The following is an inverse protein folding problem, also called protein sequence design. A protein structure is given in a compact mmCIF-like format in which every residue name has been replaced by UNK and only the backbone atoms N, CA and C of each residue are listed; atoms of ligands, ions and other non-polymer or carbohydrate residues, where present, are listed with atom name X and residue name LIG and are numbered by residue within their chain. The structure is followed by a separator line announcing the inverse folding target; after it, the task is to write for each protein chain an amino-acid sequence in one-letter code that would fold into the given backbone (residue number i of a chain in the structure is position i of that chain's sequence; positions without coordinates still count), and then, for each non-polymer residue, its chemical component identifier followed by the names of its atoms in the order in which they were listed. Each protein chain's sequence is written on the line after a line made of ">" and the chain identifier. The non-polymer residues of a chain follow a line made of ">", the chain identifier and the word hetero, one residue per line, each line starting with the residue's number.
data_IF_606757152300
#
_entry.id   IF_606757152300
#
_cell.length_a   1.000
_cell.length_b   1.000
_cell.length_c   1.000
_cell.angle_alpha   90.00
_cell.angle_beta   90.00
_cell.angle_gamma   90.00
#
_symmetry.space_group_name_H-M   'P 1'
#
loop_
_entity.id
_entity.type
_entity.pdbx_description
1 polymer ?
#
# COMPACT_ATOMS: atom_id res chain seq x y z
N UNK A 1 5.95 52.29 -36.66
CA UNK A 1 6.49 51.48 -38.21
C UNK A 1 6.53 50.26 -37.79
N UNK A 2 6.15 49.56 -38.42
CA UNK A 2 5.74 48.60 -39.38
C UNK A 2 4.44 48.09 -39.88
N UNK A 3 3.34 48.40 -40.63
CA UNK A 3 2.04 47.80 -40.89
C UNK A 3 2.42 46.74 -42.04
N UNK A 4 1.47 45.46 -41.28
CA UNK A 4 1.03 44.82 -42.62
C UNK A 4 0.03 43.95 -42.55
N UNK A 5 -1.24 44.22 -43.11
CA UNK A 5 -2.87 44.27 -42.77
C UNK A 5 -2.68 42.99 -44.25
N UNK A 6 -3.36 42.25 -44.23
CA UNK A 6 -4.77 41.90 -44.57
C UNK A 6 -4.76 40.26 -44.56
N UNK A 7 -6.02 39.64 -44.85
CA UNK A 7 -7.70 40.39 -44.70
C UNK A 7 -8.26 38.70 -44.76
N UNK A 8 -9.74 38.83 -43.90
CA UNK A 8 -10.68 38.02 -44.54
C UNK A 8 -11.17 37.56 -45.63
N UNK A 9 -11.71 36.60 -45.54
CA UNK A 9 -12.60 35.86 -46.47
C UNK A 9 -13.37 34.78 -45.49
N UNK A 10 -14.61 35.54 -45.37
CA UNK A 10 -16.14 34.93 -44.77
C UNK A 10 -16.65 34.17 -46.15
N UNK A 11 -17.33 33.13 -46.21
CA UNK A 11 -18.27 32.44 -47.47
C UNK A 11 -19.28 31.91 -46.46
N UNK A 12 -20.71 32.51 -47.00
CA UNK A 12 -22.12 32.01 -46.62
C UNK A 12 -22.26 30.64 -47.13
N UNK A 13 -23.16 29.75 -46.67
CA UNK A 13 -24.40 29.03 -46.77
C UNK A 13 -25.00 28.54 -45.97
N UNK A 14 -26.41 28.98 -45.64
CA UNK A 14 -27.73 28.31 -46.51
C UNK A 14 -27.64 27.31 -45.53
N UNK A 15 -29.24 27.20 -44.58
CA UNK A 15 -29.68 26.08 -43.77
C UNK A 15 -30.91 25.26 -45.10
N UNK A 16 -30.79 24.25 -45.15
CA UNK A 16 -32.75 24.34 -44.39
C UNK A 16 -32.94 23.32 -43.37
N UNK A 17 -33.60 23.83 -42.51
CA UNK A 17 -35.18 23.28 -41.38
C UNK A 17 -35.27 21.70 -41.58
N UNK A 18 -35.19 20.44 -40.83
CA UNK A 18 -36.53 19.55 -40.65
C UNK A 18 -36.97 19.64 -39.10
N UNK A 19 -37.54 20.81 -38.55
CA UNK A 19 -38.56 20.37 -37.34
C UNK A 19 -39.82 19.61 -37.99
N UNK A 20 -39.81 18.71 -37.21
CA UNK A 20 -41.51 18.70 -36.45
C UNK A 20 -41.34 17.44 -35.13
N UNK A 21 -41.73 18.23 -34.54
CA UNK A 21 -42.11 17.50 -33.02
C UNK A 21 -43.39 17.18 -32.99
N UNK A 22 -43.93 16.00 -32.38
CA UNK A 22 -45.29 15.58 -32.05
C UNK A 22 -45.27 14.27 -30.80
N UNK A 23 -45.44 14.17 -29.91
CA UNK A 23 -46.60 13.22 -28.72
C UNK A 23 -47.75 14.31 -29.09
N UNK A 24 -49.12 13.73 -29.13
CA UNK A 24 -49.37 13.32 -27.93
C UNK A 24 -50.78 12.22 -27.77
N UNK A 25 -51.25 11.62 -26.84
CA UNK A 25 -52.09 10.69 -25.93
C UNK A 25 -53.01 9.92 -26.63
N UNK A 26 -53.70 9.06 -25.82
CA UNK A 26 -54.96 8.57 -25.32
C UNK A 26 -55.10 7.94 -23.87
N UNK A 27 -55.62 8.70 -23.03
CA UNK A 27 -56.48 8.52 -21.61
C UNK A 27 -57.17 7.41 -21.84
N UNK A 28 -57.52 6.32 -20.61
CA UNK A 28 -58.94 6.47 -20.11
C UNK A 28 -58.61 5.36 -18.82
N UNK A 29 -58.61 5.93 -17.76
CA UNK A 29 -60.03 6.41 -17.05
C UNK A 29 -60.32 5.65 -15.98
N UNK A 30 -60.40 4.82 -14.71
CA UNK A 30 -60.83 4.62 -13.73
C UNK A 30 -62.19 4.07 -13.81
N UNK A 31 -62.60 2.95 -12.76
CA UNK A 31 -63.66 3.34 -11.45
C UNK A 31 -63.44 1.90 -10.22
N UNK A 32 -63.94 2.44 -9.64
CA UNK A 32 -63.89 1.39 -8.23
C UNK A 32 -65.34 0.41 -8.56
N UNK A 33 -65.25 -0.67 -7.37
CA UNK A 33 -65.57 -0.37 -5.70
C UNK A 33 -65.42 -2.02 -4.94
N UNK A 34 -65.38 -1.67 -3.79
CA UNK A 34 -65.15 -2.44 -2.39
C UNK A 34 -66.18 -3.05 -2.85
N UNK A 35 -66.37 -4.45 -1.77
CA UNK A 35 -66.02 -4.99 -0.77
C UNK A 35 -66.42 -6.52 -0.54
N UNK A 36 -65.86 -7.58 0.12
CA UNK A 36 -66.00 -7.51 1.63
C UNK A 36 -65.41 -8.87 2.29
N UNK A 37 -65.08 -8.81 3.31
CA UNK A 37 -64.38 -9.72 4.29
C UNK A 37 -64.51 -11.46 4.28
N UNK A 38 -63.71 -12.26 4.47
CA UNK A 38 -63.75 -13.35 5.66
C UNK A 38 -62.00 -14.37 5.60
N UNK A 39 -61.42 -14.44 6.43
CA UNK A 39 -60.83 -15.61 7.14
C UNK A 39 -59.65 -16.38 6.28
N UNK A 40 -58.31 -15.70 6.80
CA UNK A 40 -57.47 -16.73 7.31
C UNK A 40 -57.50 -18.14 7.24
N UNK A 41 -56.57 -18.23 6.31
CA UNK A 41 -55.44 -19.23 6.46
C UNK A 41 -54.00 -18.96 6.01
N UNK A 42 -53.21 -19.76 6.66
CA UNK A 42 -51.42 -19.25 7.09
C UNK A 42 -50.88 -20.27 6.19
N UNK A 43 -50.18 -20.30 5.57
CA UNK A 43 -49.26 -21.00 4.32
C UNK A 43 -47.74 -20.28 4.14
N UNK A 44 -46.60 -20.21 4.81
CA UNK A 44 -45.21 -19.84 4.28
C UNK A 44 -44.74 -19.19 3.03
N UNK A 45 -44.51 -18.48 3.58
CA UNK A 45 -43.50 -17.33 2.55
C UNK A 45 -42.53 -18.84 1.96
N UNK A 46 -42.37 -18.42 0.65
CA UNK A 46 -41.09 -18.73 -0.07
C UNK A 46 -40.32 -17.40 -0.11
N UNK A 47 -38.91 -17.72 0.80
CA UNK A 47 -37.82 -16.75 0.46
C UNK A 47 -37.19 -16.73 -0.70
N UNK A 48 -36.42 -15.93 -1.50
CA UNK A 48 -35.63 -16.06 -2.24
C UNK A 48 -34.33 -16.67 -1.41
N UNK A 49 -33.57 -17.71 -2.17
CA UNK A 49 -32.61 -18.25 -1.89
C UNK A 49 -31.46 -17.54 -1.21
N UNK A 50 -30.88 -17.32 -0.31
CA UNK A 50 -29.88 -16.61 0.34
C UNK A 50 -28.67 -17.27 0.25
N UNK A 51 -28.26 -18.65 -1.21
CA UNK A 51 -27.22 -19.11 -0.70
C UNK A 51 -26.44 -18.92 -1.90
N UNK A 52 -26.27 -18.21 -2.57
CA UNK A 52 -25.77 -18.04 -3.80
C UNK A 52 -24.26 -16.79 -3.02
N UNK A 53 -24.90 -15.66 -2.28
CA UNK A 53 -23.59 -14.46 -1.67
C UNK A 53 -22.60 -15.38 -0.98
N UNK A 54 -23.24 -16.56 -0.02
CA UNK A 54 -21.99 -17.07 0.62
C UNK A 54 -20.91 -18.09 0.18
N UNK A 55 -21.68 -18.54 -1.02
CA UNK A 55 -20.25 -19.56 -1.96
C UNK A 55 -19.66 -18.29 -2.53
N UNK A 56 -20.12 -17.27 -2.96
CA UNK A 56 -19.05 -16.46 -4.01
C UNK A 56 -17.74 -15.95 -3.05
N UNK A 57 -18.04 -15.63 -1.94
CA UNK A 57 -17.73 -15.09 -0.90
C UNK A 57 -16.22 -16.26 -0.61
N UNK A 58 -16.90 -17.29 -0.15
CA UNK A 58 -15.21 -18.58 0.20
C UNK A 58 -14.90 -18.58 -0.97
N UNK A 59 -15.29 -18.73 -2.11
CA UNK A 59 -14.44 -18.87 -3.32
C UNK A 59 -13.41 -17.80 -3.79
N UNK A 60 -13.75 -16.12 -3.38
CA UNK A 60 -13.17 -15.34 -3.40
C UNK A 60 -12.15 -14.96 -1.91
N UNK A 61 -12.05 -15.52 -1.34
CA UNK A 61 -10.74 -15.49 -0.24
C UNK A 61 -10.32 -16.73 -0.12
N UNK A 62 -10.51 -18.10 -1.23
CA UNK A 62 -9.20 -18.63 -1.79
C UNK A 62 -8.79 -18.56 -3.00
N UNK A 63 -8.61 -17.56 -3.89
CA UNK A 63 -8.66 -16.98 -5.00
C UNK A 63 -7.48 -15.75 -4.46
N UNK A 64 -8.13 -15.13 -3.11
CA UNK A 64 -7.06 -13.95 -2.66
C UNK A 64 -6.13 -14.31 -1.66
N UNK A 65 -6.07 -15.61 -1.34
CA UNK A 65 -5.86 -16.11 0.01
C UNK A 65 -3.96 -15.99 -0.07
N UNK A 66 -3.60 -15.82 -1.03
CA UNK A 66 -1.67 -15.49 -1.27
C UNK A 66 -1.64 -14.28 -0.62
N UNK A 67 -2.38 -13.40 -1.49
CA UNK A 67 -2.71 -11.46 -0.81
C UNK A 67 -3.02 -11.64 0.43
N UNK A 68 -4.34 -12.04 0.91
CA UNK A 68 -4.02 -12.00 2.53
C UNK A 68 -3.29 -12.17 3.42
N UNK A 69 -2.39 -13.47 3.46
CA UNK A 69 -1.79 -13.89 3.63
C UNK A 69 -0.23 -13.22 4.27
N UNK A 70 -0.03 -12.14 3.02
CA UNK A 70 1.19 -10.81 2.90
C UNK A 70 0.57 -10.23 4.08
N UNK A 71 -0.85 -9.47 4.08
CA UNK A 71 -1.17 -8.38 4.79
C UNK A 71 -1.61 -8.93 6.24
N UNK A 72 -2.18 -10.44 6.43
CA UNK A 72 -2.81 -10.77 7.87
C UNK A 72 -1.07 -9.98 9.14
N UNK A 73 -0.53 -10.89 9.18
CA UNK A 73 0.75 -10.71 9.70
C UNK A 73 1.22 -8.80 10.14
N UNK A 74 1.05 -8.10 8.94
CA UNK A 74 1.11 -6.37 9.23
C UNK A 74 -0.02 -6.03 9.93
N UNK A 75 -1.23 -6.55 9.93
CA UNK A 75 -2.35 -6.01 10.55
C UNK A 75 -2.56 -6.58 11.49
N UNK A 76 -2.50 -7.45 12.30
CA UNK A 76 -2.80 -8.20 13.19
C UNK A 76 -1.06 -8.31 14.60
N UNK A 77 -0.41 -8.44 13.61
CA UNK A 77 1.09 -8.79 14.85
C UNK A 77 1.28 -7.32 14.56
N UNK A 78 1.53 -6.48 13.59
CA UNK A 78 1.88 -5.49 13.23
C UNK A 78 3.72 -5.57 12.97
N UNK A 79 3.62 -7.15 12.13
CA UNK A 79 5.08 -7.23 11.60
C UNK A 79 4.76 -7.71 9.95
N UNK A 80 6.24 -7.03 9.49
CA UNK A 80 5.90 -7.10 7.72
C UNK A 80 6.59 -8.25 7.13
N UNK A 81 6.86 -9.43 8.49
CA UNK A 81 7.66 -10.84 8.21
C UNK A 81 7.11 -11.87 7.20
N UNK A 82 6.11 -11.82 6.72
CA UNK A 82 5.28 -12.24 5.61
C UNK A 82 5.40 -11.50 4.23
N UNK A 83 5.73 -9.82 4.36
CA UNK A 83 5.69 -9.60 2.82
C UNK A 83 7.41 -10.22 1.75
N UNK A 84 6.65 -10.62 1.15
CA UNK A 84 8.36 -11.21 0.13
C UNK A 84 8.67 -10.15 -0.61
N UNK A 85 10.23 -11.08 -0.87
CA UNK A 85 11.54 -9.57 -0.93
C UNK A 85 11.19 -9.49 -2.27
N UNK A 86 10.28 -10.40 -3.40
CA UNK A 86 10.22 -10.30 -4.40
C UNK A 86 9.26 -9.41 -5.03
N UNK A 87 8.62 -8.83 -4.33
CA UNK A 87 6.97 -8.01 -4.53
C UNK A 87 7.88 -6.89 -5.47
N UNK A 88 6.35 -6.36 -6.90
CA UNK A 88 6.47 -5.21 -6.87
C UNK A 88 7.25 -3.63 -6.00
N UNK A 89 7.37 -2.98 -6.61
CA UNK A 89 8.14 -2.03 -5.38
C UNK A 89 7.04 -1.35 -5.23
N UNK A 90 5.78 -1.10 -6.61
CA UNK A 90 4.76 -0.32 -5.73
C UNK A 90 3.58 -1.35 -4.69
N UNK A 91 3.72 -2.45 -5.15
CA UNK A 91 2.84 -3.83 -4.19
C UNK A 91 3.25 -3.50 -2.79
N UNK A 92 4.94 -3.35 -3.00
CA UNK A 92 5.73 -3.16 -1.32
C UNK A 92 5.40 -1.97 -1.11
N UNK A 93 5.12 -1.05 -1.38
CA UNK A 93 5.11 0.36 -1.32
C UNK A 93 2.91 0.27 -0.39
N UNK A 94 2.52 -0.07 -0.96
CA UNK A 94 0.95 -1.12 -0.23
C UNK A 94 1.23 -1.55 1.37
N UNK A 95 2.31 -2.31 1.45
CA UNK A 95 2.24 -3.13 2.32
C UNK A 95 3.06 -2.04 3.76
N UNK A 96 3.42 -1.22 3.43
CA UNK A 96 3.97 0.07 4.16
C UNK A 96 2.63 0.61 4.93
N UNK A 97 1.79 1.17 3.20
CA UNK A 97 0.47 2.13 3.71
C UNK A 97 0.18 1.52 4.79
N UNK A 98 -0.59 0.33 4.87
CA UNK A 98 -1.24 -0.69 5.75
C UNK A 98 -0.59 -0.43 6.86
N UNK A 99 0.79 -1.00 7.03
CA UNK A 99 1.57 -0.90 8.33
C UNK A 99 1.69 0.53 9.01
N UNK A 100 1.80 1.34 8.12
CA UNK A 100 1.53 2.88 8.72
C UNK A 100 0.32 3.09 9.48
N UNK A 101 -0.49 2.91 8.34
CA UNK A 101 -2.57 3.04 9.25
C UNK A 101 -1.87 2.45 9.68
N UNK A 102 -1.86 0.98 10.64
CA UNK A 102 -2.57 0.01 11.77
C UNK A 102 -1.26 0.68 12.88
N UNK A 103 -0.40 1.20 13.00
CA UNK A 103 0.62 2.25 13.50
C UNK A 103 -0.05 3.10 13.99
N UNK A 104 -0.93 4.04 13.29
CA UNK A 104 -1.66 4.98 13.60
C UNK A 104 -2.57 5.15 14.17
N UNK A 105 -3.04 3.93 14.35
CA UNK A 105 -4.47 3.02 14.73
C UNK A 105 -5.85 2.93 14.28
N UNK A 106 -5.56 3.09 13.09
CA UNK A 106 -6.46 2.27 12.09
C UNK A 106 -6.88 1.64 12.43
N UNK A 107 -8.54 0.58 12.07
CA UNK A 107 -8.42 -0.21 12.08
C UNK A 107 -8.56 -0.70 10.37
N UNK A 108 -7.83 -1.88 10.05
CA UNK A 108 -7.58 -2.14 8.67
C UNK A 108 -8.26 -3.83 8.58
N UNK A 109 -9.18 -3.59 7.89
CA UNK A 109 -10.16 -4.84 7.00
C UNK A 109 -10.39 -4.76 5.45
N UNK A 110 -10.46 -5.74 5.21
CA UNK A 110 -11.07 -6.20 3.51
C UNK A 110 -11.93 -6.52 3.17
N UNK A 111 -12.81 -6.18 2.02
CA UNK A 111 -13.64 -6.91 1.44
C UNK A 111 -13.42 -7.09 0.07
N UNK A 112 -14.73 -7.82 -0.92
CA UNK A 112 -14.38 -8.26 -1.84
C UNK A 112 -15.97 -7.29 -2.88
N UNK A 113 -15.63 -6.71 -4.16
CA UNK A 113 -16.68 -6.14 -4.74
C UNK A 113 -16.35 -6.12 -6.09
N UNK A 114 -17.10 -6.58 -6.64
CA UNK A 114 -16.79 -6.08 -8.77
C UNK A 114 -17.42 -4.91 -8.63
N UNK A 115 -16.03 -3.66 -8.63
CA UNK A 115 -16.26 -2.69 -8.75
C UNK A 115 -16.32 -2.17 -10.30
N UNK A 116 -15.35 -2.56 -11.55
CA UNK A 116 -15.61 -2.83 -12.40
C UNK A 116 -16.78 -3.07 -13.43
N UNK A 117 -17.86 -3.93 -12.84
CA UNK A 117 -18.66 -4.84 -13.26
C UNK A 117 -18.34 -5.42 -14.18
N UNK A 118 -17.22 -6.58 -14.34
CA UNK A 118 -17.13 -7.39 -15.13
C UNK A 118 -17.37 -9.30 -14.54
N UNK A 119 -18.02 -8.70 -13.38
CA UNK A 119 -18.45 -10.50 -12.44
C UNK A 119 -17.17 -10.93 -12.10
N UNK A 120 -16.13 -10.56 -11.56
CA UNK A 120 -14.93 -10.62 -11.13
C UNK A 120 -15.24 -9.52 -9.67
N UNK A 121 -14.64 -10.19 -8.79
CA UNK A 121 -14.76 -9.57 -7.74
C UNK A 121 -13.37 -8.96 -7.24
N UNK A 122 -13.43 -7.35 -7.29
CA UNK A 122 -11.76 -7.07 -6.91
C UNK A 122 -11.65 -7.11 -5.15
N UNK A 123 -10.66 -7.07 -4.59
CA UNK A 123 -10.24 -7.19 -3.38
C UNK A 123 -9.97 -6.07 -3.13
N UNK A 124 -10.05 -5.46 -1.99
CA UNK A 124 -10.12 -3.65 -1.29
C UNK A 124 -9.78 -4.05 0.00
N UNK A 125 -8.67 -3.46 0.62
CA UNK A 125 -8.19 -3.54 1.61
C UNK A 125 -8.09 -1.87 2.16
N UNK A 126 -8.68 -1.57 3.38
CA UNK A 126 -9.01 -0.62 4.29
C UNK A 126 -9.99 -0.55 4.89
N UNK A 127 -10.96 0.39 4.97
CA UNK A 127 -11.62 0.67 6.23
C UNK A 127 -12.90 0.92 5.56
N UNK A 128 -14.38 0.87 5.53
CA UNK A 128 -15.48 0.85 5.21
C UNK A 128 -15.30 2.75 4.81
N UNK A 129 -14.72 3.63 5.66
CA UNK A 129 -14.32 4.85 5.08
C UNK A 129 -13.07 4.93 3.91
N UNK A 130 -12.37 4.51 3.97
CA UNK A 130 -11.13 4.51 3.34
C UNK A 130 -10.46 3.21 2.84
N UNK A 131 -10.70 2.91 1.55
CA UNK A 131 -9.77 2.10 0.98
C UNK A 131 -8.30 2.31 0.59
N UNK A 132 -7.42 1.52 0.90
CA UNK A 132 -6.01 1.83 0.73
C UNK A 132 -5.49 1.12 -0.42
N UNK A 133 -5.91 -0.55 -0.33
CA UNK A 133 -5.50 -1.16 -1.22
C UNK A 133 -6.28 -1.74 -2.28
N UNK A 134 -6.21 -2.00 -3.90
CA UNK A 134 -6.91 -2.81 -4.69
C UNK A 134 -6.35 -3.86 -5.67
N UNK A 135 -6.57 -4.53 -5.22
CA UNK A 135 -6.12 -6.06 -6.18
C UNK A 135 -7.54 -6.42 -6.60
N UNK A 136 -6.86 -6.65 -8.29
CA UNK A 136 -7.57 -7.67 -9.28
C UNK A 136 -7.99 -9.02 -9.60
N UNK A 137 -8.32 -9.75 -10.30
CA UNK A 137 -8.14 -10.61 -11.07
C UNK A 137 -7.86 -10.88 -12.66
N UNK A 138 -7.10 -11.14 -12.64
CA UNK A 138 -6.07 -11.10 -14.20
C UNK A 138 -7.02 -12.01 -15.37
N UNK A 139 -6.80 -12.05 -16.20
CA UNK A 139 -7.92 -13.12 -17.21
C UNK A 139 -7.41 -14.26 -17.19
N UNK A 140 -7.00 -14.97 -16.19
CA UNK A 140 -5.99 -16.30 -15.46
C UNK A 140 -6.56 -16.57 -14.29
N UNK A 141 -7.45 -15.60 -13.82
CA UNK A 141 -8.22 -15.41 -12.20
C UNK A 141 -6.68 -15.50 -10.80
N UNK A 142 -5.75 -15.04 -11.63
CA UNK A 142 -4.44 -14.63 -10.62
C UNK A 142 -4.82 -13.26 -9.89
N UNK A 143 -4.62 -13.06 -8.17
CA UNK A 143 -5.00 -11.79 -8.17
C UNK A 143 -3.21 -11.12 -8.62
N UNK A 144 -3.80 -10.30 -9.02
CA UNK A 144 -2.51 -8.98 -9.66
C UNK A 144 -2.85 -7.29 -8.73
N UNK A 145 -1.77 -6.90 -7.98
CA UNK A 145 -2.07 -5.33 -7.59
C UNK A 145 -2.16 -4.50 -8.72
N UNK A 146 -3.43 -3.70 -7.99
CA UNK A 146 -3.85 -2.50 -9.03
C UNK A 146 -2.90 -1.31 -8.25
N UNK A 147 -3.40 -0.77 -7.17
CA UNK A 147 -2.94 0.35 -7.02
C UNK A 147 -3.31 0.87 -5.40
N UNK A 148 -2.86 1.43 -4.96
CA UNK A 148 -2.56 1.91 -3.83
C UNK A 148 -2.03 3.20 -3.11
N UNK A 149 -3.24 3.66 -1.89
CA UNK A 149 -3.67 5.10 -1.57
C UNK A 149 -2.90 5.49 0.13
N UNK A 150 -2.14 6.30 0.12
CA UNK A 150 -2.07 6.53 1.65
C UNK A 150 -0.68 7.38 1.70
N UNK A 151 0.11 7.87 3.09
CA UNK A 151 1.12 8.38 2.94
C UNK A 151 2.64 7.38 2.45
N UNK A 152 3.15 7.98 1.64
CA UNK A 152 3.98 7.46 1.26
C UNK A 152 5.19 7.32 2.27
N UNK A 153 6.26 6.43 2.98
CA UNK A 153 7.17 6.72 3.60
C UNK A 153 8.61 7.33 2.92
N UNK A 154 8.32 6.87 1.17
CA UNK A 154 9.30 7.49 0.48
C UNK A 154 8.88 8.97 -0.17
N UNK A 155 9.29 9.86 -0.13
CA UNK A 155 9.29 10.93 -0.92
C UNK A 155 7.98 12.14 -0.41
N UNK A 156 7.34 11.67 0.38
CA UNK A 156 6.49 12.33 1.19
C UNK A 156 4.77 12.95 0.46
N UNK A 157 4.83 12.13 -0.85
CA UNK A 157 3.78 12.47 -1.39
C UNK A 157 2.20 11.41 -0.76
N UNK A 158 1.57 12.21 -0.43
CA UNK A 158 0.01 11.76 0.13
C UNK A 158 -0.71 11.26 -1.54
N UNK A 159 -1.11 10.07 -1.50
CA UNK A 159 -1.90 9.73 -2.01
C UNK A 159 -3.44 9.68 -1.75
N UNK A 160 -4.98 10.16 -2.19
CA UNK A 160 -6.15 10.46 -1.48
C UNK A 160 -6.53 9.46 -2.67
N UNK A 161 -7.40 8.85 -2.13
CA UNK A 161 -8.16 7.49 -3.38
C UNK A 161 -9.76 7.35 -3.26
N UNK A 162 -10.45 7.37 -4.63
CA UNK A 162 -12.21 7.31 -4.86
C UNK A 162 -12.39 6.65 -5.66
N UNK A 163 -13.15 5.69 -5.66
CA UNK A 163 -14.02 4.89 -6.38
C UNK A 163 -15.31 4.93 -6.74
N UNK A 164 -15.50 5.36 -8.21
CA UNK A 164 -16.78 5.44 -8.62
C UNK A 164 -17.10 4.47 -9.02
N UNK A 165 -19.00 4.98 -8.69
CA UNK A 165 -19.82 3.68 -9.13
C UNK A 165 -19.58 2.91 -10.82
N UNK A 166 -19.02 3.98 -11.75
CA UNK A 166 -18.71 3.29 -13.18
C UNK A 166 -17.08 2.25 -13.25
N UNK A 167 -16.41 2.37 -12.23
CA UNK A 167 -15.57 1.35 -11.92
C UNK A 167 -14.34 2.38 -12.53
N UNK A 168 -14.64 3.53 -12.28
CA UNK A 168 -13.41 4.48 -12.35
C UNK A 168 -12.78 4.91 -11.07
N UNK A 169 -11.21 4.54 -11.16
CA UNK A 169 -10.63 4.87 -9.69
C UNK A 169 -10.32 5.88 -10.09
N UNK A 170 -9.60 7.08 -9.16
CA UNK A 170 -9.44 8.38 -9.16
C UNK A 170 -8.55 8.26 -7.38
N UNK A 171 -7.11 8.64 -8.44
CA UNK A 171 -6.27 9.31 -7.05
C UNK A 171 -5.40 10.36 -7.65
N UNK A 172 -5.35 11.25 -6.28
CA UNK A 172 -4.95 12.29 -6.16
C UNK A 172 -3.36 12.20 -5.61
N UNK A 173 -2.18 12.69 -6.22
CA UNK A 173 -0.71 12.83 -5.64
C UNK A 173 -0.30 14.05 -5.11
N UNK A 174 -0.27 14.74 -3.63
CA UNK A 174 0.31 15.41 -3.41
C UNK A 174 1.42 15.83 -2.74
N UNK A 175 2.16 16.59 -2.12
CA UNK A 175 2.84 16.88 -0.86
C UNK A 175 1.98 17.92 0.03
N UNK A 176 2.11 17.81 1.54
CA UNK A 176 1.63 18.49 2.86
C UNK A 176 2.16 19.96 1.94
N UNK A 177 2.93 20.34 1.82
CA UNK A 177 4.02 21.49 1.95
C UNK A 177 3.89 21.93 0.44
N UNK A 178 3.50 21.72 -0.29
CA UNK A 178 3.40 21.98 -1.55
C UNK A 178 3.04 22.28 -2.30
N UNK A 179 2.36 22.95 -3.43
CA UNK A 179 1.13 23.63 -4.13
C UNK A 179 1.18 22.21 -5.12
N UNK A 180 2.04 21.80 -6.20
CA UNK A 180 1.86 20.82 -6.66
C UNK A 180 1.11 19.55 -6.43
N UNK A 181 0.21 19.09 -7.43
CA UNK A 181 -0.76 18.01 -7.10
C UNK A 181 -0.53 17.15 -8.94
N UNK A 182 -1.11 16.24 -8.69
CA UNK A 182 -1.21 15.46 -9.76
C UNK A 182 -2.85 14.55 -9.55
N UNK A 183 -3.62 14.52 -10.67
CA UNK A 183 -5.23 14.41 -10.51
C UNK A 183 -4.92 13.22 -11.50
N UNK A 184 -5.06 11.42 -11.13
CA UNK A 184 -4.97 10.54 -12.07
C UNK A 184 -6.44 9.67 -11.99
N UNK A 185 -6.81 9.07 -13.13
CA UNK A 185 -7.61 7.93 -13.28
C UNK A 185 -7.24 6.75 -13.97
N UNK A 186 -7.76 5.82 -13.41
CA UNK A 186 -7.41 4.21 -13.87
C UNK A 186 -8.98 3.48 -13.78
N UNK A 187 -8.54 2.74 -14.47
CA UNK A 187 -9.56 1.44 -15.03
C UNK A 187 -9.34 0.01 -15.25
N UNK A 188 -9.81 -0.85 -14.45
CA UNK A 188 -9.83 -2.48 -14.70
C UNK A 188 -10.51 -2.92 -15.76
N UNK A 189 -9.40 -3.35 -16.99
CA UNK A 189 -10.59 -3.85 -18.22
C UNK A 189 -9.64 -4.94 -18.85
N UNK A 190 -9.87 -6.13 -19.09
CA UNK A 190 -10.24 -6.94 -19.97
C UNK A 190 -8.60 -8.05 -19.12
N UNK A 191 -8.92 -7.63 -17.53
CA UNK A 191 -7.77 -8.23 -16.52
C UNK A 191 -6.98 -7.75 -16.58
N UNK A 192 -6.56 -6.43 -16.98
CA UNK A 192 -5.78 -5.31 -17.03
C UNK A 192 -5.73 -3.47 -16.04
N UNK A 193 -4.83 -3.37 -15.62
CA UNK A 193 -5.07 -2.28 -14.76
C UNK A 193 -4.31 -1.46 -15.67
N UNK A 194 -5.18 -0.31 -16.18
CA UNK A 194 -4.78 1.08 -16.91
C UNK A 194 -5.04 2.53 -16.50
N UNK A 195 -3.92 3.12 -16.70
CA UNK A 195 -3.73 4.81 -16.05
C UNK A 195 -4.93 5.40 -17.76
N UNK A 196 -5.74 5.81 -17.45
CA UNK A 196 -6.90 6.60 -18.51
C UNK A 196 -6.57 8.16 -18.40
N UNK A 197 -5.89 8.68 -17.27
CA UNK A 197 -5.94 10.21 -17.65
C UNK A 197 -4.90 10.44 -16.19
N UNK A 198 -4.06 11.63 -16.55
CA UNK A 198 -2.25 12.48 -15.82
C UNK A 198 -3.16 13.56 -16.30
N UNK A 199 -3.44 14.20 -14.98
CA UNK A 199 -3.38 15.88 -14.99
C UNK A 199 -2.64 16.61 -14.15
N UNK A 200 -1.55 17.37 -14.14
CA UNK A 200 -1.23 17.94 -13.15
C UNK A 200 -1.82 19.04 -12.58
N UNK A 201 -1.83 19.57 -11.39
CA UNK A 201 -2.77 20.91 -11.39
C UNK A 201 -1.97 21.63 -9.98
N UNK A 202 -2.33 22.47 -9.40
CA UNK A 202 -2.17 23.48 -8.13
C UNK A 202 -3.25 23.21 -6.82
N UNK A 203 -3.00 22.54 -5.72
CA UNK A 203 -3.90 23.17 -4.98
C UNK A 203 -3.71 24.15 -4.29
N UNK A 204 -3.02 25.40 -5.21
CA UNK A 204 -3.43 26.96 -4.31
C UNK A 204 -4.62 26.89 -5.14
N UNK A 205 -5.01 26.79 -6.44
CA UNK A 205 -6.25 27.15 -7.46
C UNK A 205 -7.36 25.75 -6.93
N UNK A 206 -7.14 24.67 -7.01
CA UNK A 206 -8.40 23.72 -6.29
C UNK A 206 -7.57 22.45 -5.44
N UNK A 207 -8.37 22.36 -4.45
CA UNK A 207 -8.00 21.33 -3.43
C UNK A 207 -8.14 19.66 -3.75
N UNK A 208 -9.25 19.91 -5.06
CA UNK A 208 -9.66 18.23 -5.43
C UNK A 208 -9.60 18.11 -7.05
N UNK A 209 -8.70 17.45 -7.52
CA UNK A 209 -8.33 17.59 -8.75
C UNK A 209 -9.58 16.29 -9.94
N UNK A 210 -11.04 16.27 -9.50
CA UNK A 210 -11.93 15.09 -9.32
C UNK A 210 -12.37 16.00 -10.92
N UNK A 211 -12.55 17.52 -10.48
CA UNK A 211 -13.00 18.56 -11.61
C UNK A 211 -12.34 18.07 -13.37
N UNK A 212 -11.14 18.48 -13.20
CA UNK A 212 -10.06 18.29 -13.86
C UNK A 212 -10.17 17.15 -14.81
N UNK A 213 -10.58 16.16 -14.30
CA UNK A 213 -10.66 14.54 -14.88
C UNK A 213 -12.04 14.30 -15.61
N UNK A 214 -12.99 15.14 -15.36
CA UNK A 214 -14.32 14.79 -15.53
C UNK A 214 -15.28 14.34 -14.57
N UNK A 215 -15.07 13.94 -13.17
CA UNK A 215 -15.50 13.12 -12.68
C UNK A 215 -16.42 14.58 -11.09
N UNK A 216 -16.52 15.66 -12.25
CA UNK A 216 -17.57 16.27 -11.32
C UNK A 216 -19.03 16.03 -11.45
N UNK A 217 -19.61 15.32 -10.14
CA UNK A 217 -21.17 15.02 -10.11
C UNK A 217 -21.14 13.31 -10.45
N UNK A 218 -20.08 12.94 -10.32
CA UNK A 218 -19.64 11.14 -10.64
C UNK A 218 -20.38 11.07 -9.59
N UNK A 219 -21.19 9.58 -9.07
CA UNK A 219 -21.29 8.90 -8.05
C UNK A 219 -20.36 8.19 -7.27
N UNK A 220 -20.08 8.19 -6.77
CA UNK A 220 -19.19 7.22 -5.71
C UNK A 220 -19.74 6.12 -5.53
N UNK A 221 -18.59 4.96 -5.47
CA UNK A 221 -18.61 3.59 -5.20
C UNK A 221 -18.98 3.65 -3.86
N UNK A 222 -19.76 2.85 -3.05
CA UNK A 222 -20.15 2.87 -1.67
C UNK A 222 -20.40 0.96 -1.65
N UNK A 223 -19.67 0.91 -0.67
CA UNK A 223 -19.77 -0.36 0.00
C UNK A 223 -20.51 -0.27 1.81
N UNK A 224 -21.50 -1.19 2.25
CA UNK A 224 -21.62 -1.38 3.14
C UNK A 224 -21.21 -1.57 4.09
N UNK A 225 -20.96 -1.05 5.82
CA UNK A 225 -19.74 -1.54 6.60
C UNK A 225 -19.68 -3.34 6.98
N UNK A 226 -21.38 -3.92 6.49
CA UNK A 226 -21.14 -5.32 6.91
C UNK A 226 -20.41 -6.05 5.97
N UNK A 227 -19.96 -5.51 4.59
CA UNK A 227 -19.21 -6.13 3.61
C UNK A 227 -17.67 -6.59 4.56
N UNK A 228 -17.40 -6.04 5.15
CA UNK A 228 -15.93 -5.86 5.52
C UNK A 228 -15.54 -6.53 6.54
N UNK A 229 -14.76 -7.30 6.40
CA UNK A 229 -14.42 -8.33 7.21
C UNK A 229 -12.71 -8.39 8.08
N UNK A 230 -12.71 -8.70 8.96
CA UNK A 230 -11.40 -8.44 9.85
C UNK A 230 -10.73 -9.46 9.07
N UNK A 231 -9.16 -9.21 9.87
CA UNK A 231 -8.13 -9.93 9.99
C UNK A 231 -8.02 -10.72 11.16
N UNK A 232 -8.08 -11.82 11.41
CA UNK A 232 -8.46 -12.36 12.17
C UNK A 232 -6.73 -13.39 12.34
N UNK A 233 -6.44 -13.93 13.48
CA UNK A 233 -5.08 -14.87 14.36
C UNK A 233 -5.57 -16.29 13.59
N UNK A 234 -6.92 -16.47 13.12
CA UNK A 234 -6.64 -18.12 12.88
C UNK A 234 -6.99 -17.93 11.41
N UNK A 235 -6.26 -18.77 10.60
CA UNK A 235 -6.36 -19.89 9.86
C UNK A 235 -7.97 -20.39 10.02
N UNK A 236 -9.03 -19.97 9.90
CA UNK A 236 -10.25 -20.76 9.65
C UNK A 236 -10.77 -21.08 8.65
N UNK A 237 -9.63 -21.69 7.91
CA UNK A 237 -9.92 -22.72 6.91
C UNK A 237 -10.51 -23.98 7.90
N UNK A 238 -12.40 -24.39 7.86
CA UNK A 238 -12.46 -25.29 8.50
C UNK A 238 -12.00 -26.59 8.11
N UNK A 239 -11.18 -27.53 8.86
CA UNK A 239 -10.62 -28.53 9.52
C UNK A 239 -11.12 -29.09 10.45
N UNK A 240 -12.43 -29.85 10.47
CA UNK A 240 -13.03 -30.51 11.27
C UNK A 240 -12.31 -31.63 11.97
N UNK A 241 -11.87 -31.74 13.27
CA UNK A 241 -11.43 -33.53 14.07
C UNK A 241 -9.58 -33.82 13.47
N UNK A 242 -9.21 -34.32 14.78
CA UNK A 242 -9.72 -34.74 16.16
C UNK A 242 -8.02 -34.37 16.98
N UNK A 243 -8.15 -34.71 18.07
CA UNK A 243 -7.74 -34.13 19.26
C UNK A 243 -7.47 -35.64 19.40
N UNK A 244 -5.96 -35.61 19.19
CA UNK A 244 -5.11 -36.35 20.46
C UNK A 244 -3.62 -35.72 21.04
N UNK A 245 -4.35 -35.78 22.44
CA UNK A 245 -3.23 -35.32 23.57
C UNK A 245 -1.97 -36.64 23.70
N UNK A 246 -0.85 -36.61 23.36
CA UNK A 246 0.09 -37.17 23.98
C UNK A 246 1.41 -36.46 24.33
N UNK A 247 1.48 -36.41 25.87
CA UNK A 247 2.52 -35.78 26.53
C UNK A 247 3.85 -36.92 26.81
N UNK A 248 4.63 -36.60 25.96
CA UNK A 248 6.24 -36.62 26.93
C UNK A 248 7.21 -36.20 25.69
N UNK A 249 8.24 -36.03 27.00
CA UNK A 249 9.62 -35.35 26.96
C UNK A 249 10.71 -36.13 25.71
N UNK A 250 11.32 -34.98 25.71
CA UNK A 250 12.90 -35.03 25.51
C UNK A 250 13.86 -36.57 25.04
N UNK A 251 14.63 -36.73 23.90
CA UNK A 251 15.58 -36.94 23.74
C UNK A 251 16.57 -36.06 22.98
N UNK A 252 17.49 -35.29 23.00
CA UNK A 252 18.58 -35.18 22.74
C UNK A 252 19.45 -35.63 21.61
N UNK A 253 19.53 -35.49 20.42
CA UNK A 253 20.77 -35.92 19.32
C UNK A 253 21.95 -34.23 19.01
N UNK A 254 22.94 -34.16 19.83
CA UNK A 254 24.14 -32.80 19.65
C UNK A 254 24.13 -33.51 18.36
N UNK A 255 24.75 -32.44 17.49
CA UNK A 255 25.98 -31.65 17.14
C UNK A 255 25.40 -30.46 15.86
N UNK A 256 26.34 -29.18 16.21
CA UNK A 256 27.69 -29.03 17.23
C UNK A 256 27.54 -27.28 18.05
N UNK A 257 27.14 -27.14 18.95
CA UNK A 257 27.45 -25.82 19.62
C UNK A 257 28.82 -25.35 19.09
N UNK A 258 28.24 -23.94 18.27
CA UNK A 258 29.67 -23.16 18.32
C UNK A 258 29.37 -22.24 19.49
N UNK A 259 29.81 -22.51 20.59
CA UNK A 259 29.89 -21.46 21.40
C UNK A 259 31.09 -20.58 20.98
N UNK A 260 31.20 -19.81 20.11
CA UNK A 260 32.25 -18.54 20.00
C UNK A 260 31.36 -17.35 20.07
N UNK A 261 31.56 -16.61 20.76
CA UNK A 261 31.15 -14.64 21.15
C UNK A 261 31.64 -14.31 19.64
N UNK A 262 30.12 -14.23 18.60
CA UNK A 262 30.21 -13.75 17.37
C UNK A 262 30.66 -12.36 17.95
N UNK A 263 31.67 -11.83 17.23
CA UNK A 263 32.60 -10.58 18.40
C UNK A 263 31.81 -9.30 16.81
N UNK A 264 30.72 -9.46 16.36
CA UNK A 264 30.79 -8.48 14.45
C UNK A 264 29.32 -8.46 15.02
N UNK A 265 28.91 -7.66 14.31
CA UNK A 265 27.26 -6.38 14.29
C UNK A 265 26.16 -7.51 14.01
N UNK A 266 25.33 -7.67 14.99
CA UNK A 266 24.39 -8.71 14.55
C UNK A 266 22.77 -8.23 14.23
N UNK A 267 23.34 -8.24 12.72
CA UNK A 267 21.91 -7.32 12.27
C UNK A 267 20.32 -8.22 12.60
N UNK A 268 20.27 -9.48 12.67
CA UNK A 268 18.92 -9.73 13.05
C UNK A 268 18.48 -9.34 14.79
N UNK A 269 19.82 -8.95 15.35
CA UNK A 269 19.02 -8.57 16.64
C UNK A 269 18.80 -6.90 16.24
N UNK A 270 19.50 -6.57 15.51
CA UNK A 270 19.34 -4.53 15.39
C UNK A 270 17.76 -4.65 14.43
N UNK A 271 17.27 -5.39 13.45
CA UNK A 271 16.27 -5.40 13.35
C UNK A 271 15.30 -5.63 14.28
N UNK A 272 15.46 -6.33 15.47
CA UNK A 272 14.41 -6.50 16.73
C UNK A 272 14.29 -5.30 17.43
N UNK A 273 15.59 -4.37 17.44
CA UNK A 273 15.59 -3.51 18.73
C UNK A 273 16.74 -3.73 19.50
N UNK A 274 16.99 -4.46 19.30
CA UNK A 274 18.66 -5.05 20.29
C UNK A 274 19.71 -4.73 19.37
N UNK A 275 20.29 -3.51 19.79
CA UNK A 275 21.38 -2.83 19.29
C UNK A 275 22.75 -3.20 20.29
N UNK A 276 22.65 -4.19 21.07
CA UNK A 276 23.76 -4.63 22.05
C UNK A 276 24.94 -4.83 21.24
N UNK A 277 24.77 -5.71 19.78
CA UNK A 277 25.88 -6.04 19.37
C UNK A 277 26.99 -4.66 18.88
N UNK A 278 25.74 -3.43 18.58
CA UNK A 278 26.74 -2.56 17.74
C UNK A 278 26.95 -1.11 19.18
N UNK A 279 26.66 -1.91 20.27
CA UNK A 279 27.05 -0.74 21.55
C UNK A 279 28.19 0.11 21.42
N UNK A 280 28.20 1.16 22.06
CA UNK A 280 29.40 2.12 21.50
C UNK A 280 29.38 3.25 20.36
N UNK A 281 30.94 3.90 20.58
CA UNK A 281 30.78 4.80 19.50
C UNK A 281 31.41 4.81 18.32
N UNK A 282 30.68 5.29 17.03
CA UNK A 282 31.25 5.02 15.63
C UNK A 282 31.84 6.35 15.18
N UNK A 283 32.92 6.51 14.46
CA UNK A 283 32.99 7.87 14.24
C UNK A 283 33.74 7.23 12.11
N UNK A 284 33.42 8.07 11.62
CA UNK A 284 33.83 8.11 10.26
C UNK A 284 35.19 8.93 9.60
N UNK A 285 35.44 8.50 8.80
CA UNK A 285 36.78 9.38 8.28
C UNK A 285 36.92 11.07 8.15
N UNK A 286 35.70 11.52 7.95
CA UNK A 286 35.38 12.92 8.17
C UNK A 286 34.64 13.84 9.31
N UNK A 287 35.08 13.13 10.76
CA UNK A 287 34.77 13.15 12.05
C UNK A 287 33.59 12.70 12.76
N UNK A 288 32.79 12.75 12.11
CA UNK A 288 31.33 12.60 12.47
C UNK A 288 30.74 11.55 13.64
N UNK A 289 30.20 11.23 14.41
CA UNK A 289 30.45 10.29 15.02
C UNK A 289 28.93 9.85 15.58
N UNK A 290 28.31 8.41 15.34
CA UNK A 290 27.12 7.96 15.83
C UNK A 290 27.62 7.26 17.47
N UNK A 291 26.90 6.97 18.23
CA UNK A 291 26.41 6.55 19.39
C UNK A 291 25.17 5.57 19.49
N UNK A 292 25.79 4.31 19.71
CA UNK A 292 24.77 3.50 20.14
C UNK A 292 25.11 2.83 21.36
N UNK A 293 23.49 2.70 22.54
CA UNK A 293 23.60 1.46 23.49
C UNK A 293 22.53 0.51 23.40
N UNK A 294 22.12 -0.08 23.97
CA UNK A 294 21.45 -1.26 24.18
C UNK A 294 20.37 -1.17 23.45
N UNK A 295 19.51 0.30 23.34
CA UNK A 295 18.29 0.25 23.21
C UNK A 295 18.34 1.21 21.93
N UNK A 296 19.37 1.62 20.85
CA UNK A 296 19.50 1.98 19.71
C UNK A 296 20.65 3.33 19.59
N UNK A 297 20.19 4.41 18.95
CA UNK A 297 20.97 5.84 18.61
C UNK A 297 20.53 6.45 19.99
N UNK A 298 21.91 7.09 20.44
CA UNK A 298 21.84 8.22 21.62
C UNK A 298 21.71 9.15 20.95
N UNK A 299 20.80 9.78 20.78
CA UNK A 299 20.46 11.03 20.22
C UNK A 299 19.15 11.28 20.77
N UNK A 300 18.54 12.58 21.29
CA UNK A 300 17.74 13.28 21.92
C UNK A 300 16.35 13.91 20.42
N UNK A 301 16.74 13.52 19.55
CA UNK A 301 15.46 14.15 18.27
C UNK A 301 15.50 12.71 17.64
N UNK A 302 16.61 11.88 17.15
CA UNK A 302 16.18 11.15 16.31
C UNK A 302 16.66 9.34 17.07
N UNK A 303 15.80 8.09 16.74
CA UNK A 303 16.13 7.22 16.76
C UNK A 303 16.24 6.42 15.37
N UNK A 304 16.82 5.30 15.10
CA UNK A 304 17.24 4.07 14.04
C UNK A 304 15.29 3.73 14.14
N UNK A 305 14.77 3.77 12.84
CA UNK A 305 13.42 3.44 13.13
C UNK A 305 13.51 1.80 12.22
N UNK A 306 13.75 0.88 12.76
CA UNK A 306 13.75 -0.88 12.77
C UNK A 306 12.45 -1.00 12.00
N UNK A 307 11.27 -0.21 12.71
CA UNK A 307 10.05 -0.27 11.90
C UNK A 307 10.24 -0.78 10.30
N UNK A 308 10.94 0.01 9.63
CA UNK A 308 10.83 -0.04 8.20
C UNK A 308 12.17 -0.92 7.90
N UNK A 309 12.93 -1.52 8.75
CA UNK A 309 14.40 -2.22 8.52
C UNK A 309 14.52 -3.32 7.55
N UNK A 310 14.95 -3.22 6.82
CA UNK A 310 15.10 -4.96 5.34
C UNK A 310 16.08 -5.30 5.52
N UNK A 311 16.35 -6.43 4.90
CA UNK A 311 17.48 -7.05 5.05
C UNK A 311 17.48 -7.26 3.41
N UNK A 312 18.80 -6.73 3.16
CA UNK A 312 19.26 -6.69 1.22
C UNK A 312 20.27 -6.73 1.60
N UNK A 313 20.87 -7.88 0.69
CA UNK A 313 22.39 -8.03 -0.03
C UNK A 313 23.46 -8.49 1.30
N UNK A 314 22.64 -8.90 1.92
CA UNK A 314 23.43 -9.30 3.44
C UNK A 314 24.07 -8.65 4.54
N UNK A 315 23.21 -7.29 4.69
CA UNK A 315 23.20 -6.20 5.18
C UNK A 315 22.07 -5.63 5.55
N UNK A 316 21.47 -5.00 6.96
CA UNK A 316 20.18 -4.49 7.20
C UNK A 316 20.33 -2.75 6.87
N UNK A 317 19.57 -2.51 6.08
CA UNK A 317 18.96 -1.18 5.91
C UNK A 317 17.62 -0.59 6.75
N UNK A 318 17.90 0.58 7.16
CA UNK A 318 17.11 1.33 7.70
C UNK A 318 16.95 2.59 7.73
N UNK A 319 16.52 3.35 8.86
CA UNK A 319 16.32 5.57 8.51
C UNK A 319 16.72 5.68 9.64
N UNK A 320 16.78 6.84 9.92
CA UNK A 320 17.02 7.66 10.94
C UNK A 320 15.18 8.03 11.01
N UNK A 321 14.60 8.26 12.21
CA UNK A 321 13.00 8.59 12.32
C UNK A 321 13.02 9.74 13.67
N UNK A 322 12.24 10.46 13.63
CA UNK A 322 12.13 11.44 14.45
C UNK A 322 11.60 10.20 15.80
N UNK A 323 12.00 10.99 17.24
CA UNK A 323 12.13 10.28 18.23
C UNK A 323 10.71 10.01 19.00
N UNK A 324 9.87 11.04 18.75
CA UNK A 324 8.32 10.99 18.92
C UNK A 324 7.79 9.40 18.27
N UNK A 325 8.51 9.36 16.95
CA UNK A 325 7.85 8.24 16.28
C UNK A 325 6.62 8.78 15.17
N UNK A 326 6.92 10.37 15.05
CA UNK A 326 5.58 10.91 13.99
C UNK A 326 6.38 12.20 13.67
N UNK A 327 6.59 11.77 12.05
CA UNK A 327 6.89 12.73 11.24
C UNK A 327 8.16 11.98 9.97
N UNK A 328 8.68 12.55 9.03
CA UNK A 328 8.79 12.43 8.13
C UNK A 328 10.36 11.48 8.32
N UNK A 329 10.92 10.41 7.40
CA UNK A 329 12.32 9.84 8.10
C UNK A 329 13.01 10.55 7.62
N UNK A 330 14.18 10.51 8.35
CA UNK A 330 15.10 11.23 8.25
C UNK A 330 16.42 10.31 7.12
N UNK A 331 17.67 11.12 7.76
CA UNK A 331 18.58 9.88 6.65
C UNK A 331 18.63 8.21 6.66
N UNK A 332 19.01 7.90 5.45
CA UNK A 332 18.46 6.31 5.31
C UNK A 332 20.30 5.88 6.12
N UNK A 333 19.70 4.34 6.71
CA UNK A 333 21.11 3.83 6.76
C UNK A 333 21.34 2.52 6.69
N UNK A 334 22.64 1.85 6.74
CA UNK A 334 22.85 0.57 6.51
C UNK A 334 23.92 0.30 7.54
N UNK A 335 23.49 -1.38 7.83
CA UNK A 335 24.40 -1.45 9.05
C UNK A 335 25.06 -2.93 8.37
N UNK A 336 26.28 -2.74 7.86
CA UNK A 336 26.98 -3.82 7.21
C UNK A 336 27.76 -4.77 7.64
N UNK A 337 27.67 -5.73 8.11
CA UNK A 337 28.87 -6.78 8.66
C UNK A 337 30.39 -6.92 7.91
N UNK A 338 30.81 -7.21 8.68
CA UNK A 338 32.32 -7.78 7.92
C UNK A 338 31.80 -8.69 6.84
N UNK A 339 32.61 -8.55 5.97
CA UNK A 339 32.32 -9.25 4.57
C UNK A 339 31.31 -8.84 3.61
N UNK A 340 30.81 -7.63 4.28
CA UNK A 340 29.51 -7.67 3.26
C UNK A 340 29.43 -6.24 2.40
N UNK A 341 29.23 -6.29 1.25
CA UNK A 341 29.63 -5.22 0.29
C UNK A 341 27.75 -3.88 0.13
N UNK A 342 28.27 -2.40 0.18
CA UNK A 342 27.20 -1.60 0.19
C UNK A 342 26.74 -1.86 -1.42
N UNK A 343 25.88 -1.38 -1.76
CA UNK A 343 24.88 -2.25 -2.78
C UNK A 343 23.97 -0.68 -2.99
N UNK A 344 23.75 -0.55 -4.43
CA UNK A 344 22.36 0.43 -4.99
C UNK A 344 21.11 0.29 -3.70
N UNK A 345 21.03 -0.66 -3.32
CA UNK A 345 19.49 -1.04 -3.01
C UNK A 345 19.37 -0.04 -1.56
N UNK A 346 20.50 0.80 -0.77
CA UNK A 346 19.84 1.70 -0.05
C UNK A 346 19.40 2.70 -0.47
N UNK A 347 19.34 3.39 -1.08
CA UNK A 347 19.23 4.48 -2.19
C UNK A 347 18.09 4.48 -3.03
N UNK A 348 17.57 3.44 -3.95
CA UNK A 348 17.01 2.60 -4.86
C UNK A 348 17.61 3.74 -6.22
N UNK A 349 19.05 4.11 -6.25
CA UNK A 349 18.98 4.45 -7.42
C UNK A 349 19.83 3.42 -8.37
N UNK A 350 19.81 3.74 -9.47
CA UNK A 350 20.09 2.84 -10.85
C UNK A 350 21.74 2.80 -11.10
N UNK A 351 22.33 3.76 -10.03
CA UNK A 351 23.61 3.89 -10.46
C UNK A 351 24.64 2.81 -9.67
N UNK A 352 25.76 2.64 -10.29
CA UNK A 352 26.65 1.57 -9.75
C UNK A 352 27.39 1.77 -8.36
N UNK A 353 27.07 1.77 -7.30
CA UNK A 353 28.07 1.78 -6.22
C UNK A 353 29.39 1.20 -6.10
N UNK A 354 30.29 1.59 -6.04
CA UNK A 354 31.78 1.42 -5.60
C UNK A 354 31.74 1.46 -4.11
N UNK A 355 31.32 0.57 -3.34
CA UNK A 355 31.69 0.40 -2.28
C UNK A 355 33.34 0.31 -2.06
N UNK A 356 34.27 1.48 -1.38
CA UNK A 356 35.78 1.56 -1.08
C UNK A 356 36.58 1.26 0.28
N UNK A 357 35.24 1.06 0.99
CA UNK A 357 35.55 0.87 2.19
C UNK A 357 36.21 -0.70 3.19
N UNK A 358 36.86 0.02 4.56
CA UNK A 358 37.26 -1.88 4.68
C UNK A 358 36.22 -2.67 5.12
N UNK A 359 36.17 -3.63 4.13
CA UNK A 359 35.59 -4.75 4.38
C UNK A 359 35.90 -5.70 5.45
N UNK A 360 36.95 -5.47 6.19
CA UNK A 360 37.37 -6.69 7.37
C UNK A 360 36.76 -6.00 8.40
N UNK A 361 36.27 -5.24 8.67
CA UNK A 361 35.62 -4.47 9.84
C UNK A 361 33.55 -4.23 9.52
N UNK A 362 33.22 -4.64 10.80
CA UNK A 362 31.74 -3.80 10.73
C UNK A 362 31.76 -2.33 10.61
N UNK A 363 30.35 -1.71 9.71
CA UNK A 363 30.42 -0.68 9.02
C UNK A 363 29.27 -0.56 9.38
N UNK A 364 29.10 1.05 9.55
CA UNK A 364 27.67 1.55 9.06
C UNK A 364 27.87 2.96 8.17
N UNK A 365 26.82 2.92 7.47
CA UNK A 365 26.64 3.79 6.64
C UNK A 365 25.33 4.95 6.67
N UNK A 366 25.38 6.22 6.61
CA UNK A 366 24.08 6.91 6.54
C UNK A 366 23.87 8.24 5.50
N UNK A 367 23.35 8.65 5.23
CA UNK A 367 23.22 9.36 4.33
C UNK A 367 21.94 9.71 3.51
N UNK A 368 21.73 10.45 2.99
CA UNK A 368 20.43 11.23 1.95
C UNK A 368 20.58 10.49 0.77
N UNK A 369 21.37 10.33 0.05
CA UNK A 369 21.46 9.46 -1.43
C UNK A 369 23.05 8.96 -1.39
N UNK A 370 22.76 8.21 -2.72
CA UNK A 370 24.26 7.33 -2.85
C UNK A 370 24.68 7.94 -4.37
N UNK A 371 25.65 9.39 -4.10
CA UNK A 371 25.61 8.93 -5.94
C UNK A 371 27.62 8.81 -6.26
N UNK A 372 27.47 7.79 -7.43
CA UNK A 372 28.91 7.32 -7.53
C UNK A 372 30.21 7.00 -6.21
N UNK A 373 31.34 7.18 -6.60
CA UNK A 373 31.73 6.11 -5.92
C UNK A 373 31.75 6.81 -4.33
N UNK A 374 31.67 5.85 -3.03
CA UNK A 374 31.74 5.76 -1.71
C UNK A 374 32.86 5.25 -1.29
N UNK A 375 33.74 6.65 -0.93
CA UNK A 375 35.27 6.59 -0.28
C UNK A 375 34.81 5.70 0.92
N UNK A 376 36.10 5.44 1.73
CA UNK A 376 36.14 4.73 3.06
C UNK A 376 35.75 6.19 3.94
N UNK A 377 36.06 6.93 3.95
CA UNK A 377 35.36 8.54 4.75
C UNK A 377 33.79 8.64 5.34
N UNK A 378 33.31 7.92 4.47
CA UNK A 378 31.87 8.02 4.76
C UNK A 378 31.12 7.38 4.93
N UNK A 379 31.97 5.74 5.48
CA UNK A 379 31.55 4.58 6.20
C UNK A 379 32.20 5.06 7.70
N UNK A 380 31.34 5.23 9.13
CA UNK A 380 31.44 5.10 10.46
C UNK A 380 32.01 3.26 10.85
N UNK A 381 33.24 3.40 11.52
CA UNK A 381 34.02 2.10 12.00
C UNK A 381 33.90 2.31 13.55
N UNK A 382 33.47 1.17 14.16
CA UNK A 382 33.54 1.23 15.93
C UNK A 382 34.68 1.94 16.60
N UNK A 383 35.28 2.98 17.32
CA UNK A 383 36.11 3.15 18.01
C UNK A 383 36.48 2.70 19.54
N UNK A 384 37.80 1.97 18.87
CA UNK A 384 37.96 0.97 20.20
C UNK A 384 38.46 1.90 21.58
#
# INVERSE_FOLDING_TARGET
>A
MKKKLLSLVLLSSLLPLVACQKLPTSQTKIKNSTSTTSQVKESQNEAPSTSSSSSKKEDNEKLYASVLDIYRPIIVNKSVSSVPSGLATDEAYATNIIFDAVNAGETIQYSFADINKDGKDELLIGSPEKVHVIYYLNNTDQPVFAISAGTSAKGGYLTDMKIYSDGTIYCQQFQRMRPEAKAETYEIKNGAFNQTQSVDFSMADTKDGTSLVGLSGASLFELGQESWKDFSDSNDSQTSTNEAKNNSSSKESSSTKFDAKQSGMDINAIQKGDFSSIAGTWKNGRGDTLTFDNNGLVSDKEKVATEYAKFTDGYLTASTGPKSGVGPGGAAMAFLPTGVFLTSAVTSSNDNVDDQSDKNKDRIWTGQSLIGTTDDSYFYYKVN
#
